data_IF_859391431095
#
_entry.id   IF_859391431095
#
_cell.length_a   1.000
_cell.length_b   1.000
_cell.length_c   1.000
_cell.angle_alpha   90.00
_cell.angle_beta   90.00
_cell.angle_gamma   90.00
#
_symmetry.space_group_name_H-M   'P 1'
#
loop_
_entity.id
_entity.type
_entity.pdbx_description
1 polymer ?
#
# COMPACT_ATOMS: atom_id res chain seq x y z
N UNK A 1 47.38 -22.98 -2.37
CA UNK A 1 46.00 -23.20 -1.60
C UNK A 1 45.13 -22.27 -1.14
N UNK A 2 45.75 -21.14 -0.79
CA UNK A 2 44.72 -19.52 -0.49
C UNK A 2 43.90 -19.18 -1.26
N UNK A 3 44.09 -19.46 -2.77
CA UNK A 3 43.41 -19.09 -4.36
C UNK A 3 41.89 -19.78 -3.55
N UNK A 4 42.02 -21.07 -3.59
CA UNK A 4 40.48 -22.23 -3.06
C UNK A 4 39.81 -21.49 -2.01
N UNK A 5 40.47 -21.43 -1.04
CA UNK A 5 39.58 -21.08 0.10
C UNK A 5 39.09 -19.62 -0.06
N UNK A 6 39.17 -18.71 -0.44
CA UNK A 6 39.04 -17.26 -1.13
C UNK A 6 37.60 -17.55 -1.97
N UNK A 7 37.88 -18.44 -3.27
CA UNK A 7 36.77 -19.07 -3.83
C UNK A 7 35.31 -19.97 -2.92
N UNK A 8 35.59 -20.28 -1.94
CA UNK A 8 34.31 -21.08 -1.33
C UNK A 8 33.78 -19.69 -0.10
N UNK A 9 34.90 -19.30 0.48
CA UNK A 9 33.99 -18.05 1.14
C UNK A 9 33.11 -17.12 0.08
N UNK A 10 33.38 -16.38 -0.87
CA UNK A 10 32.66 -15.96 -1.78
C UNK A 10 31.48 -16.98 -2.46
N UNK A 11 31.23 -17.74 -2.55
CA UNK A 11 30.22 -18.49 -3.24
C UNK A 11 29.34 -18.69 -1.66
N UNK A 12 30.06 -18.96 -0.64
CA UNK A 12 28.93 -18.97 0.71
C UNK A 12 28.22 -17.67 0.80
N UNK A 13 28.80 -17.07 1.09
CA UNK A 13 28.29 -14.91 0.85
C UNK A 13 27.24 -14.76 0.21
N UNK A 14 27.47 -15.12 -1.44
CA UNK A 14 27.00 -14.99 -2.73
C UNK A 14 25.47 -15.78 -2.28
N UNK A 15 25.63 -17.05 -1.87
CA UNK A 15 24.58 -17.80 -1.47
C UNK A 15 23.20 -17.42 -0.21
N UNK A 16 24.12 -17.35 0.66
CA UNK A 16 23.74 -16.56 2.13
C UNK A 16 22.60 -15.32 1.61
N UNK A 17 23.56 -14.00 0.66
CA UNK A 17 22.97 -13.33 0.26
C UNK A 17 21.66 -13.52 -0.63
N UNK A 18 21.09 -14.21 -1.34
CA UNK A 18 20.14 -14.82 -2.11
C UNK A 18 19.37 -15.04 -1.17
N UNK A 19 19.43 -16.34 -0.70
CA UNK A 19 18.70 -16.85 0.49
C UNK A 19 17.90 -15.46 0.87
N UNK A 20 18.38 -14.87 2.01
CA UNK A 20 18.51 -13.22 2.95
C UNK A 20 17.14 -12.59 1.80
N UNK A 21 17.49 -12.33 0.68
CA UNK A 21 16.76 -11.51 -0.26
C UNK A 21 15.76 -11.99 -0.65
N UNK A 22 15.19 -13.47 -0.97
CA UNK A 22 14.45 -14.14 -0.53
C UNK A 22 13.45 -14.04 -0.07
N UNK A 23 13.82 -14.20 1.52
CA UNK A 23 13.69 -13.94 2.52
C UNK A 23 12.94 -12.19 3.08
N UNK A 24 13.06 -11.82 2.39
CA UNK A 24 13.09 -10.22 2.62
C UNK A 24 12.12 -9.87 1.70
N UNK A 25 12.17 -10.53 0.39
CA UNK A 25 11.77 -9.91 -1.05
C UNK A 25 10.10 -10.90 -1.42
N UNK A 26 9.55 -10.92 -1.71
CA UNK A 26 8.68 -11.94 -2.43
C UNK A 26 7.83 -11.21 -3.47
N UNK A 27 7.14 -11.82 -4.50
CA UNK A 27 6.68 -11.79 -5.80
C UNK A 27 5.50 -11.83 -5.69
N UNK A 28 4.25 -10.60 -5.69
CA UNK A 28 2.84 -10.80 -5.98
C UNK A 28 2.03 -10.51 -6.51
N UNK A 29 1.46 -11.07 -7.97
CA UNK A 29 0.89 -10.74 -8.85
C UNK A 29 -0.21 -10.40 -8.59
N UNK A 30 -0.59 -8.92 -9.32
CA UNK A 30 -2.08 -8.02 -9.55
C UNK A 30 -2.68 -8.96 -9.75
N UNK A 31 -3.66 -8.79 -9.19
CA UNK A 31 -5.13 -9.04 -9.45
C UNK A 31 -5.94 -8.56 -9.56
N UNK A 32 -7.14 -8.23 -10.47
CA UNK A 32 -8.26 -7.34 -10.28
C UNK A 32 -7.45 -5.78 -10.93
N UNK A 33 -8.09 -4.71 -11.18
CA UNK A 33 -8.23 -3.35 -11.65
C UNK A 33 -8.22 -2.07 -10.69
N UNK A 34 -8.67 -2.62 -9.22
CA UNK A 34 -8.22 -1.80 -8.29
C UNK A 34 -7.16 -0.65 -8.02
N UNK A 35 -6.49 -1.59 -8.58
CA UNK A 35 -4.82 -0.19 -8.32
C UNK A 35 -4.52 0.96 -9.48
N UNK A 36 -5.61 0.46 -10.89
CA UNK A 36 -4.65 1.01 -12.39
C UNK A 36 -5.91 2.58 -11.84
N UNK A 37 -4.72 3.31 -12.78
CA UNK A 37 -3.51 2.84 -13.92
C UNK A 37 -2.55 2.71 -12.95
N UNK A 38 -1.76 3.15 -12.04
CA UNK A 38 -0.61 2.82 -11.13
C UNK A 38 0.03 1.42 -11.33
N UNK A 39 -0.92 0.43 -11.49
CA UNK A 39 -0.70 -1.18 -10.95
C UNK A 39 -1.47 -2.02 -12.11
N UNK A 40 -1.42 -2.30 -13.23
CA UNK A 40 -1.88 -3.42 -14.10
C UNK A 40 -2.45 -4.81 -13.52
N UNK A 41 -3.55 -5.19 -13.80
CA UNK A 41 -3.94 -6.67 -13.75
C UNK A 41 -2.61 -7.52 -14.09
N UNK A 42 -2.14 -8.49 -13.75
CA UNK A 42 -0.86 -9.06 -14.41
C UNK A 42 0.43 -9.25 -13.55
N UNK A 43 0.56 -7.99 -13.48
CA UNK A 43 2.05 -7.47 -13.28
C UNK A 43 1.93 -8.00 -12.17
N UNK A 44 3.70 -8.39 -11.72
CA UNK A 44 4.22 -8.63 -10.85
C UNK A 44 4.80 -7.38 -10.10
N UNK A 45 5.11 -7.47 -8.88
CA UNK A 45 5.10 -6.65 -7.61
C UNK A 45 6.23 -7.06 -6.46
N UNK A 46 7.15 -6.84 -6.55
CA UNK A 46 8.18 -6.85 -4.95
C UNK A 46 7.78 -6.56 -3.95
N UNK A 47 7.34 -7.33 -3.27
CA UNK A 47 6.96 -6.56 -1.96
C UNK A 47 8.06 -6.68 -1.02
N UNK A 48 8.35 -5.98 -0.09
CA UNK A 48 9.18 -5.90 1.01
C UNK A 48 8.53 -5.96 2.19
N UNK A 49 8.67 -7.30 3.05
CA UNK A 49 8.19 -7.84 4.05
C UNK A 49 8.48 -6.93 5.41
N UNK A 50 10.00 -6.97 5.07
CA UNK A 50 10.84 -6.21 6.62
C UNK A 50 10.58 -4.28 6.44
N UNK A 51 9.87 -3.56 5.22
CA UNK A 51 9.60 -2.66 5.65
C UNK A 51 8.97 -1.92 6.31
N UNK A 52 7.81 -2.67 6.13
CA UNK A 52 6.86 -2.65 7.60
C UNK A 52 7.59 -2.18 9.25
N UNK A 53 8.77 -3.20 9.28
CA UNK A 53 9.30 -3.55 10.72
C UNK A 53 10.28 -2.46 11.05
N UNK A 54 10.88 -2.10 10.00
CA UNK A 54 12.23 -0.77 10.36
C UNK A 54 11.87 0.42 9.36
N UNK A 55 10.79 0.66 8.68
CA UNK A 55 10.25 2.02 8.66
C UNK A 55 8.73 2.16 8.90
N UNK A 56 8.18 3.29 9.34
CA UNK A 56 7.15 3.41 9.86
C UNK A 56 6.38 3.38 8.07
N UNK A 57 5.12 2.80 8.64
CA UNK A 57 4.22 3.19 6.82
C UNK A 57 3.82 4.51 6.90
N UNK A 58 4.13 5.40 5.66
CA UNK A 58 4.25 6.52 4.86
C UNK A 58 2.97 7.07 4.46
N UNK A 59 2.34 7.90 4.46
CA UNK A 59 1.22 8.12 3.38
C UNK A 59 1.23 8.25 1.99
N UNK A 60 0.53 7.14 1.43
CA UNK A 60 0.83 6.81 -0.27
C UNK A 60 1.44 5.57 -0.23
N UNK A 61 2.28 5.24 0.28
CA UNK A 61 2.54 3.50 0.43
C UNK A 61 1.87 2.64 0.09
N UNK A 62 1.94 1.75 -1.22
CA UNK A 62 0.90 1.00 -1.04
C UNK A 62 1.30 -0.72 -0.67
N UNK A 63 0.44 -0.76 -0.19
CA UNK A 63 0.93 -2.29 0.51
C UNK A 63 0.01 -3.19 0.17
N UNK A 64 0.17 -4.57 0.97
CA UNK A 64 0.00 -5.55 -0.04
C UNK A 64 -0.19 -5.86 2.00
N UNK A 65 -1.70 -6.95 2.12
CA UNK A 65 -2.42 -7.17 3.33
C UNK A 65 -3.64 -7.96 3.18
N UNK A 66 -3.73 -8.52 4.51
CA UNK A 66 -5.15 -8.90 4.34
C UNK A 66 -6.61 -8.49 4.67
N UNK A 67 -7.36 -8.09 3.82
CA UNK A 67 -8.63 -7.23 4.68
C UNK A 67 -9.27 -7.88 5.37
N UNK A 68 -9.91 -7.08 6.69
CA UNK A 68 -10.78 -7.62 7.51
C UNK A 68 -11.71 -8.80 7.25
N UNK A 69 -11.63 -9.48 8.20
CA UNK A 69 -12.40 -10.92 7.90
C UNK A 69 -12.51 -11.29 6.66
N UNK A 70 -11.28 -11.35 6.04
CA UNK A 70 -10.96 -12.22 4.96
C UNK A 70 -9.04 -13.07 5.03
N UNK A 71 -9.33 -13.82 4.19
CA UNK A 71 -8.05 -14.97 3.78
C UNK A 71 -7.09 -13.87 2.71
N UNK A 72 -8.22 -13.41 1.81
CA UNK A 72 -7.78 -13.27 0.52
C UNK A 72 -6.67 -12.18 1.11
N UNK A 73 -5.86 -11.65 -0.22
CA UNK A 73 -4.66 -10.65 -0.38
C UNK A 73 -5.27 -9.60 -0.97
N UNK A 74 -5.09 -8.64 -0.79
CA UNK A 74 -5.30 -7.12 -1.57
C UNK A 74 -4.09 -5.72 -1.50
N UNK A 75 -4.15 -5.54 -2.56
CA UNK A 75 -3.48 -4.65 -2.94
C UNK A 75 -3.68 -3.12 -3.13
N UNK A 76 -3.59 -1.92 -1.97
CA UNK A 76 -4.18 -0.57 -1.84
C UNK A 76 -3.13 0.42 -1.10
N UNK A 77 -3.20 1.85 -1.88
CA UNK A 77 -2.40 2.69 -1.03
C UNK A 77 -2.77 3.10 -0.19
N UNK A 78 -2.21 3.63 1.09
CA UNK A 78 -2.34 4.03 2.17
C UNK A 78 -2.67 5.42 2.13
N UNK A 79 -3.71 5.82 2.64
CA UNK A 79 -4.63 7.49 2.65
C UNK A 79 -4.63 8.28 3.68
N UNK A 80 -4.66 6.81 5.07
CA UNK A 80 -4.42 7.86 6.16
C UNK A 80 -3.88 6.99 6.76
N UNK A 81 -3.01 7.46 8.23
CA UNK A 81 -2.41 7.06 9.21
C UNK A 81 -2.67 7.28 10.55
N UNK A 82 -2.38 6.57 11.43
CA UNK A 82 -2.83 6.72 12.91
C UNK A 82 -2.73 8.42 13.47
N UNK A 83 -3.91 8.36 13.91
CA UNK A 83 -3.97 9.69 14.39
C UNK A 83 -4.52 10.75 13.48
N UNK A 84 -4.96 10.86 12.36
CA UNK A 84 -5.21 11.03 11.04
C UNK A 84 -6.94 11.21 11.57
N UNK A 85 -7.39 12.49 11.32
CA UNK A 85 -8.31 13.05 10.71
C UNK A 85 -8.64 12.70 8.97
N UNK A 86 -9.17 12.14 8.55
CA UNK A 86 -10.21 12.50 7.12
C UNK A 86 -11.01 12.61 6.09
N UNK A 87 -11.16 13.51 5.28
CA UNK A 87 -12.16 13.51 4.82
C UNK A 87 -12.59 13.77 2.82
N UNK A 88 -13.04 13.22 2.53
CA UNK A 88 -13.00 13.51 1.23
C UNK A 88 -13.97 14.83 0.73
N UNK A 89 -14.05 15.71 -0.31
CA UNK A 89 -14.79 16.75 -0.35
C UNK A 89 -14.71 16.86 -1.49
N UNK A 90 -15.78 16.97 -2.61
CA UNK A 90 -15.72 17.30 -4.26
C UNK A 90 -14.34 16.66 -4.73
N UNK A 91 -14.21 15.07 -4.48
CA UNK A 91 -13.43 14.45 -4.63
C UNK A 91 -11.64 15.16 -4.08
N UNK A 92 -11.21 15.80 -3.18
CA UNK A 92 -10.15 16.59 -3.04
C UNK A 92 -10.13 15.70 -1.47
N UNK A 93 -9.00 15.15 -1.22
CA UNK A 93 -8.50 14.51 0.18
C UNK A 93 -8.79 15.68 0.94
N UNK A 94 -8.64 15.68 2.25
CA UNK A 94 -7.98 16.46 3.18
C UNK A 94 -8.11 15.91 4.80
N UNK A 95 -6.76 15.85 5.35
CA UNK A 95 -6.09 15.15 5.90
C UNK A 95 -5.81 16.44 7.44
N UNK A 96 -6.30 16.34 8.64
CA UNK A 96 -6.35 17.23 9.70
C UNK A 96 -6.53 18.76 8.85
N UNK A 97 -7.74 18.61 8.73
CA UNK A 97 -8.25 19.67 7.77
C UNK A 97 -7.48 21.09 6.60
N UNK A 98 -5.93 19.67 6.31
CA UNK A 98 -5.79 20.68 5.04
C UNK A 98 -5.18 19.80 3.75
N UNK A 99 -5.84 20.31 2.85
CA UNK A 99 -6.05 19.83 1.46
C UNK A 99 -4.60 19.15 1.07
N UNK A 100 -4.64 17.80 0.52
CA UNK A 100 -3.42 16.86 0.25
C UNK A 100 -3.95 16.44 -1.13
N UNK A 101 -2.41 16.48 -1.76
CA UNK A 101 -2.82 16.00 -3.27
C UNK A 101 -2.15 14.73 -3.38
N UNK A 102 -3.09 13.82 -4.12
CA UNK A 102 -3.09 12.95 -4.48
C UNK A 102 -2.14 12.73 -5.99
N UNK A 103 -0.94 12.78 -6.16
CA UNK A 103 -0.12 12.78 -7.24
C UNK A 103 -0.34 11.70 -8.00
N UNK A 104 -0.58 10.12 -7.80
CA UNK A 104 -0.64 9.13 -8.20
C UNK A 104 -2.11 9.26 -9.57
N UNK A 105 -3.06 10.01 -8.91
CA UNK A 105 -4.20 9.71 -9.74
C UNK A 105 -3.96 10.39 -11.27
N UNK A 106 -4.80 10.07 -11.67
CA UNK A 106 -4.80 11.06 -13.06
C UNK A 106 -5.25 12.65 -12.97
N UNK A 107 -4.75 13.50 -13.81
CA UNK A 107 -5.18 15.00 -13.61
C UNK A 107 -6.46 15.01 -14.20
N UNK A 108 -6.96 16.10 -14.01
CA UNK A 108 -8.42 16.85 -14.34
C UNK A 108 -8.43 16.87 -16.37
N UNK A 109 -7.52 16.85 -16.77
CA UNK A 109 -6.79 17.33 -18.12
C UNK A 109 -7.70 15.96 -18.76
N UNK A 110 -7.58 14.39 -18.65
CA UNK A 110 -8.60 13.71 -18.92
C UNK A 110 -9.85 13.28 -18.83
N UNK A 111 -10.71 13.94 -19.65
CA UNK A 111 -12.41 14.05 -19.38
C UNK A 111 -12.76 12.54 -19.09
N UNK A 112 -11.83 11.80 -19.56
CA UNK A 112 -12.05 10.34 -19.15
C UNK A 112 -11.75 9.41 -18.36
N UNK A 113 -11.41 10.33 -17.23
CA UNK A 113 -10.49 9.63 -16.12
C UNK A 113 -11.03 10.69 -15.41
N UNK A 114 -12.62 10.59 -14.54
CA UNK A 114 -12.69 11.48 -13.42
C UNK A 114 -11.57 10.89 -12.34
N UNK A 115 -11.53 11.67 -11.16
CA UNK A 115 -11.55 11.79 -10.10
C UNK A 115 -13.14 11.23 -9.33
N UNK A 116 -13.20 9.96 -8.98
CA UNK A 116 -14.33 10.01 -8.35
C UNK A 116 -14.50 9.38 -7.25
N UNK A 117 -13.96 10.00 -6.05
CA UNK A 117 -13.35 9.62 -4.64
C UNK A 117 -14.87 9.44 -4.37
N UNK A 118 -15.52 10.48 -4.11
CA UNK A 118 -16.90 10.93 -3.90
C UNK A 118 -16.86 12.28 -2.51
N UNK A 119 -17.64 12.02 -1.71
CA UNK A 119 -17.50 12.68 -0.77
C UNK A 119 -18.12 12.15 0.53
N UNK A 120 -17.51 11.83 1.27
CA UNK A 120 -17.37 11.06 2.76
C UNK A 120 -16.28 11.85 3.71
N UNK A 121 -16.77 11.32 5.47
CA UNK A 121 -15.81 11.77 6.23
C UNK A 121 -15.59 10.31 7.18
N UNK A 122 -14.44 10.20 7.53
CA UNK A 122 -13.63 9.01 8.41
C UNK A 122 -14.88 8.55 8.93
N UNK A 123 -15.55 9.49 9.99
CA UNK A 123 -16.36 9.41 10.86
C UNK A 123 -17.77 8.27 10.10
N UNK A 124 -18.31 8.64 9.16
CA UNK A 124 -19.62 8.07 8.22
C UNK A 124 -18.86 6.65 7.97
N UNK A 125 -17.43 6.12 7.71
CA UNK A 125 -17.25 4.84 7.12
C UNK A 125 -17.11 4.02 8.54
N UNK A 126 -16.41 4.90 9.42
CA UNK A 126 -16.14 4.01 10.95
C UNK A 126 -16.14 4.34 12.21
N UNK A 127 -17.25 5.06 12.64
CA UNK A 127 -17.74 5.93 13.76
C UNK A 127 -16.66 6.08 14.45
N UNK A 128 -15.46 6.73 13.82
CA UNK A 128 -14.27 7.35 14.13
C UNK A 128 -13.83 8.62 13.95
N UNK A 129 -13.69 9.82 14.41
CA UNK A 129 -12.93 10.77 14.13
C UNK A 129 -11.49 11.02 13.76
N UNK A 130 -10.74 10.08 14.49
CA UNK A 130 -9.65 9.96 13.93
C UNK A 130 -9.04 8.61 13.74
N UNK A 131 -8.22 8.21 12.58
CA UNK A 131 -7.85 6.48 12.77
C UNK A 131 -6.80 6.05 13.93
N UNK A 132 -7.29 5.19 14.61
CA UNK A 132 -7.11 4.70 15.85
C UNK A 132 -5.27 4.46 15.96
N UNK A 133 -4.83 4.08 16.62
CA UNK A 133 -2.96 3.48 16.95
C UNK A 133 -3.31 2.02 16.60
N UNK A 134 -2.57 1.71 15.39
CA UNK A 134 -2.09 0.64 15.15
C UNK A 134 -3.48 0.02 13.59
N UNK A 135 -3.79 1.36 13.40
CA UNK A 135 -4.61 1.83 12.17
C UNK A 135 -4.38 2.23 10.52
N UNK A 136 -4.68 1.73 9.57
CA UNK A 136 -4.45 2.59 8.57
C UNK A 136 -6.15 2.48 7.88
N UNK A 137 -5.88 3.51 7.02
CA UNK A 137 -6.97 3.80 6.17
C UNK A 137 -6.48 3.79 4.48
N UNK A 138 -6.81 2.61 3.95
CA UNK A 138 -6.54 2.55 2.55
C UNK A 138 -7.60 2.49 1.18
N UNK A 139 -6.98 2.59 0.53
CA UNK A 139 -8.38 3.57 -0.98
C UNK A 139 -7.08 3.01 -2.26
N UNK A 140 -8.11 2.21 -3.21
CA UNK A 140 -7.77 1.60 -4.40
C UNK A 140 -7.67 3.32 -5.89
N UNK A 141 -6.51 2.91 -5.72
CA UNK A 141 -5.93 3.97 -7.33
C UNK A 141 -7.00 4.35 -7.96
N UNK A 142 -7.83 3.28 -8.59
CA UNK A 142 -8.92 2.84 -9.42
C UNK A 142 -10.27 2.97 -8.40
N UNK A 143 -10.51 4.65 -8.45
CA UNK A 143 -11.32 5.21 -6.85
C UNK A 143 -13.07 4.52 -7.53
N UNK A 144 -13.34 4.39 -8.87
CA UNK A 144 -14.78 3.77 -9.15
C UNK A 144 -15.05 2.16 -8.71
N UNK A 145 -13.67 1.35 -9.35
CA UNK A 145 -13.55 -0.16 -9.57
C UNK A 145 -12.85 -0.67 -8.09
N UNK A 146 -12.73 -0.11 -6.99
CA UNK A 146 -12.17 -0.44 -5.63
C UNK A 146 -12.92 -0.86 -4.67
N UNK A 147 -12.87 -2.09 -4.20
CA UNK A 147 -13.02 -2.03 -2.66
C UNK A 147 -12.07 -1.84 -1.67
N UNK A 148 -12.37 -1.25 -0.86
CA UNK A 148 -10.99 -0.66 -0.03
C UNK A 148 -11.90 -0.39 1.33
N UNK A 149 -11.30 0.22 2.33
CA UNK A 149 -11.35 1.04 3.06
C UNK A 149 -13.16 1.77 3.55
N UNK A 150 -13.47 2.06 2.38
CA UNK A 150 -14.36 2.55 1.84
C UNK A 150 -15.83 1.94 1.87
N UNK A 151 -15.45 0.36 1.83
CA UNK A 151 -16.27 -0.54 2.16
C UNK A 151 -16.50 -1.46 3.80
N UNK A 152 -15.40 -1.56 3.73
CA UNK A 152 -14.53 -2.45 5.03
C UNK A 152 -14.15 -1.85 6.66
N UNK A 153 -13.95 -0.72 6.32
CA UNK A 153 -13.64 0.27 6.95
C UNK A 153 -11.73 -0.21 7.19
N UNK A 154 -11.55 0.76 8.74
CA UNK A 154 -9.98 0.38 8.83
C UNK A 154 -9.34 -1.04 8.51
N UNK A 155 -8.40 -0.88 8.48
CA UNK A 155 -6.87 -2.15 8.34
C UNK A 155 -6.00 -2.01 9.61
N UNK A 156 -5.93 -3.29 10.10
CA UNK A 156 -4.92 -3.41 11.16
C UNK A 156 -3.44 -3.48 10.35
N UNK A 157 -2.61 -3.09 10.92
CA UNK A 157 -1.21 -2.66 10.46
C UNK A 157 -0.51 -3.85 10.75
N UNK A 158 -0.98 -4.77 11.76
CA UNK A 158 -0.44 -6.16 12.04
C UNK A 158 -0.83 -7.07 10.47
N UNK A 159 -2.05 -6.57 10.27
CA UNK A 159 -2.47 -7.55 8.78
C UNK A 159 -1.61 -7.06 7.58
N UNK A 160 -0.84 -6.52 7.96
CA UNK A 160 0.02 -6.13 6.66
C UNK A 160 1.21 -7.13 6.12
N UNK A 161 0.84 -7.52 4.91
CA UNK A 161 2.49 -8.52 4.31
C UNK A 161 3.60 -7.97 4.36
N UNK A 162 3.64 -6.55 3.54
CA UNK A 162 4.67 -5.74 2.97
C UNK A 162 4.31 -4.83 2.50
N UNK A 163 5.18 -3.49 1.97
CA UNK A 163 5.22 -2.77 1.19
C UNK A 163 5.42 -2.83 -0.17
N UNK A 164 5.03 -2.49 -1.29
CA UNK A 164 5.39 -2.27 -2.67
C UNK A 164 7.07 -1.95 -2.78
N UNK A 165 7.99 -2.41 -3.13
CA UNK A 165 9.26 -1.66 -3.35
C UNK A 165 9.20 -0.65 -4.12
N UNK A 166 8.86 0.18 -5.20
CA UNK A 166 8.72 1.05 -5.84
C UNK A 166 8.86 2.81 -5.46
N UNK A 167 9.12 2.85 -3.85
CA UNK A 167 10.04 4.32 -3.46
C UNK A 167 10.19 5.07 -4.72
N UNK A 168 9.27 5.82 -5.37
CA UNK A 168 9.63 6.77 -6.08
C UNK A 168 10.20 8.23 -5.42
#
# INVERSE_FOLDING_TARGET
MKKRGIAFTTVGICLVAIIVKNLIFVEYKVEGVSMQPTYEEGRLLSINKLGIYFNSLDRFDVVVFHPPNSEKIYVKRVIGLPGDELHYKDDQLYVNGKAVNEPFLPTKENPEVTKQTGNFTLEEITDKTTIPKGYMFVIGDNRLQSRDSRHFGLVEMDNVIGTVGDRK
#
